data_IF_825614202968
#
_entry.id   IF_825614202968
#
_cell.length_a   1.000
_cell.length_b   1.000
_cell.length_c   1.000
_cell.angle_alpha   90.00
_cell.angle_beta   90.00
_cell.angle_gamma   90.00
#
_symmetry.space_group_name_H-M   'P 1'
#
loop_
_entity.id
_entity.type
_entity.pdbx_description
1 polymer ?
#
# COMPACT_ATOMS: atom_id res chain seq x y z
N UNK A 1 2.26 -35.07 48.32
CA UNK A 1 2.58 -36.12 47.59
C UNK A 1 1.82 -36.55 47.17
N UNK A 2 1.48 -35.86 45.93
CA UNK A 2 0.02 -37.04 44.97
C UNK A 2 0.19 -36.67 43.55
N UNK A 3 0.59 -37.80 42.61
CA UNK A 3 1.31 -38.09 41.79
C UNK A 3 -0.32 -38.21 40.95
N UNK A 4 -0.77 -37.70 39.82
CA UNK A 4 -1.98 -37.67 39.09
C UNK A 4 -1.41 -38.18 37.98
N UNK A 5 -1.08 -39.17 37.12
CA UNK A 5 -1.30 -39.62 35.78
C UNK A 5 -2.23 -39.81 35.29
N UNK A 6 -2.25 -38.73 33.94
CA UNK A 6 -3.42 -37.96 33.36
C UNK A 6 -2.72 -39.34 31.65
N UNK A 7 -3.95 -40.03 31.40
CA UNK A 7 -3.11 -41.32 30.18
C UNK A 7 -4.06 -39.81 28.67
N UNK A 8 -3.17 -39.87 28.17
CA UNK A 8 -3.85 -38.87 26.94
C UNK A 8 -4.09 -40.02 25.68
N UNK A 9 -5.91 -40.50 25.22
CA UNK A 9 -5.76 -40.71 24.40
C UNK A 9 -5.86 -39.84 23.11
N UNK A 10 -5.50 -41.26 22.21
CA UNK A 10 -5.35 -40.75 20.39
C UNK A 10 -6.64 -40.79 20.02
N UNK A 11 -6.95 -39.58 19.18
CA UNK A 11 -7.77 -39.40 18.33
C UNK A 11 -7.67 -39.85 17.16
N UNK A 12 -8.48 -40.46 16.17
CA UNK A 12 -8.00 -40.73 14.92
C UNK A 12 -8.31 -39.75 13.85
N UNK A 13 -7.82 -39.13 12.87
CA UNK A 13 -7.70 -37.93 12.65
C UNK A 13 -8.75 -39.20 11.14
N UNK A 14 -9.82 -39.18 10.58
CA UNK A 14 -10.27 -39.31 9.77
C UNK A 14 -10.07 -38.45 8.15
N UNK A 15 -9.10 -38.53 7.60
CA UNK A 15 -8.87 -37.90 6.11
C UNK A 15 -10.09 -38.08 4.95
N UNK A 16 -10.50 -36.95 5.05
CA UNK A 16 -12.14 -36.88 4.06
C UNK A 16 -11.68 -36.15 2.65
N UNK A 17 -11.38 -36.94 2.20
CA UNK A 17 -10.60 -36.39 0.64
C UNK A 17 -11.19 -35.84 0.10
N UNK A 18 -11.32 -34.40 -0.91
CA UNK A 18 -12.18 -33.34 -1.63
C UNK A 18 -12.18 -34.26 -2.84
N UNK A 19 -13.51 -34.13 -3.40
CA UNK A 19 -14.11 -34.32 -4.48
C UNK A 19 -14.19 -33.40 -5.43
N UNK A 20 -13.02 -33.37 -6.32
CA UNK A 20 -13.06 -32.64 -7.43
C UNK A 20 -14.52 -32.68 -8.19
N UNK A 21 -15.05 -31.05 -8.28
CA UNK A 21 -16.06 -30.99 -8.87
C UNK A 21 -15.79 -30.49 -10.50
N UNK A 22 -15.85 -31.26 -11.52
CA UNK A 22 -15.43 -30.53 -12.84
C UNK A 22 -16.84 -30.38 -13.40
N UNK A 23 -16.72 -28.84 -13.30
CA UNK A 23 -18.04 -28.32 -14.17
C UNK A 23 -17.19 -27.71 -15.39
N UNK A 24 -17.60 -28.03 -16.24
CA UNK A 24 -17.17 -27.61 -17.82
C UNK A 24 -17.46 -26.11 -17.77
N UNK A 25 -17.55 -25.14 -18.64
CA UNK A 25 -17.89 -24.33 -19.91
C UNK A 25 -16.98 -23.48 -20.55
N UNK A 26 -16.09 -23.62 -21.30
CA UNK A 26 -16.59 -23.35 -22.62
C UNK A 26 -16.05 -21.71 -22.77
N UNK A 27 -14.81 -21.87 -23.94
CA UNK A 27 -14.48 -20.53 -24.19
C UNK A 27 -15.58 -19.90 -24.74
N UNK A 28 -14.44 -18.55 -24.16
CA UNK A 28 -14.58 -17.50 -24.71
C UNK A 28 -13.55 -16.81 -25.17
N UNK A 29 -12.87 -17.01 -26.36
CA UNK A 29 -11.67 -16.29 -27.53
C UNK A 29 -12.08 -14.97 -26.57
N UNK A 30 -11.82 -14.03 -25.13
CA UNK A 30 -11.34 -12.85 -25.32
C UNK A 30 -10.09 -12.27 -25.90
N UNK A 31 -10.61 -12.03 -27.03
CA UNK A 31 -9.09 -11.35 -27.81
C UNK A 31 -8.96 -10.23 -26.80
N UNK A 32 -7.83 -10.02 -25.97
CA UNK A 32 -7.46 -9.36 -25.32
C UNK A 32 -7.04 -7.93 -26.07
N UNK A 33 -8.29 -7.62 -26.45
CA UNK A 33 -7.05 -5.77 -26.78
C UNK A 33 -6.68 -5.60 -25.88
N UNK A 34 -5.55 -5.27 -26.31
CA UNK A 34 -4.57 -4.48 -25.36
C UNK A 34 -5.04 -3.16 -24.70
N UNK A 35 -4.68 -3.42 -23.59
CA UNK A 35 -5.45 -1.58 -22.96
C UNK A 35 -4.26 -1.66 -23.17
N UNK A 36 -4.51 -0.35 -24.49
CA UNK A 36 -3.59 0.96 -25.07
C UNK A 36 -3.80 1.65 -23.51
N UNK A 37 -3.10 1.45 -22.67
CA UNK A 37 -2.89 2.54 -21.92
C UNK A 37 -2.31 4.19 -22.35
N UNK A 38 -3.62 4.69 -22.81
CA UNK A 38 -3.44 5.95 -23.31
C UNK A 38 -1.77 6.75 -22.74
N UNK A 39 -0.92 6.56 -24.12
CA UNK A 39 0.24 7.70 -23.69
C UNK A 39 -0.71 8.90 -23.65
N UNK A 40 -1.42 9.20 -22.12
CA UNK A 40 -1.82 10.42 -21.50
C UNK A 40 -0.48 11.16 -20.91
N UNK A 41 0.35 12.03 -21.76
CA UNK A 41 1.45 13.33 -21.48
C UNK A 41 2.29 12.09 -20.37
N UNK A 42 2.89 11.49 -20.84
CA UNK A 42 4.30 11.71 -19.79
C UNK A 42 5.41 13.05 -19.94
N UNK A 43 4.64 13.67 -18.88
CA UNK A 43 5.34 15.05 -18.66
C UNK A 43 7.09 14.30 -19.32
N UNK A 44 7.50 15.45 -20.33
CA UNK A 44 9.00 14.62 -20.89
C UNK A 44 9.65 15.91 -20.20
N UNK A 45 9.15 16.71 -18.81
CA UNK A 45 9.93 18.07 -18.21
C UNK A 45 9.53 17.62 -16.84
N UNK A 46 8.89 16.46 -16.44
CA UNK A 46 8.92 16.03 -15.12
C UNK A 46 10.00 14.62 -14.46
N UNK A 47 10.94 15.49 -13.46
CA UNK A 47 12.04 14.64 -13.00
C UNK A 47 11.77 14.24 -11.99
N UNK A 48 10.58 14.00 -11.70
CA UNK A 48 9.93 13.39 -10.02
C UNK A 48 8.08 13.46 -9.76
N UNK A 49 7.78 12.04 -10.04
CA UNK A 49 6.07 11.72 -10.12
C UNK A 49 5.58 11.60 -9.18
N UNK A 50 4.80 11.82 -8.39
CA UNK A 50 4.10 11.13 -7.11
C UNK A 50 3.00 10.83 -7.24
N UNK A 51 1.88 10.50 -8.04
CA UNK A 51 0.11 10.08 -8.41
C UNK A 51 -0.35 9.05 -7.22
N UNK A 52 -1.22 9.52 -6.47
CA UNK A 52 -1.95 8.69 -5.45
C UNK A 52 -3.35 8.69 -6.81
N UNK A 53 -3.81 7.15 -6.41
CA UNK A 53 -5.31 6.87 -5.87
C UNK A 53 -6.08 7.35 -5.46
N UNK A 54 -7.46 7.74 -6.25
CA UNK A 54 -8.51 8.57 -5.40
C UNK A 54 -9.72 7.62 -4.58
N UNK A 55 -9.17 6.00 -4.62
CA UNK A 55 -10.64 5.33 -3.83
C UNK A 55 -9.80 5.31 -2.50
N UNK A 56 -10.56 5.54 -1.82
CA UNK A 56 -10.08 5.68 0.05
C UNK A 56 -10.25 3.73 0.17
N UNK A 57 -8.80 4.01 0.86
CA UNK A 57 -8.27 2.35 1.87
C UNK A 57 -8.27 3.06 3.01
N UNK A 58 -8.24 2.12 3.90
CA UNK A 58 -8.75 2.02 5.80
C UNK A 58 -7.10 1.66 5.87
N UNK A 59 -6.68 2.31 6.53
CA UNK A 59 -5.36 1.89 7.31
C UNK A 59 -5.38 1.63 9.23
N UNK A 60 -6.44 1.45 9.25
CA UNK A 60 -6.49 1.71 10.87
C UNK A 60 -5.96 2.99 11.47
N UNK A 61 -5.34 2.56 12.69
CA UNK A 61 -4.57 3.54 13.58
C UNK A 61 -3.11 3.48 13.49
N UNK A 62 -2.47 2.73 12.22
CA UNK A 62 -1.06 2.50 11.76
C UNK A 62 -1.04 3.71 10.57
N UNK A 63 -0.71 5.00 11.58
CA UNK A 63 -1.07 6.13 10.93
C UNK A 63 0.44 6.82 11.04
N UNK A 64 0.70 8.03 10.21
CA UNK A 64 2.06 8.80 9.92
C UNK A 64 2.88 8.07 10.22
N UNK A 65 4.34 8.22 11.04
CA UNK A 65 5.79 7.66 11.00
C UNK A 65 5.41 6.39 11.40
N UNK A 66 4.59 5.56 11.67
CA UNK A 66 4.32 4.32 12.18
C UNK A 66 4.19 3.56 10.87
N UNK A 67 3.18 4.40 10.01
CA UNK A 67 2.81 3.28 8.28
C UNK A 67 3.72 3.96 7.71
N UNK A 68 4.59 4.95 7.72
CA UNK A 68 5.78 4.85 7.31
C UNK A 68 6.74 4.32 7.32
N UNK A 69 7.08 3.72 8.13
CA UNK A 69 7.99 2.76 8.53
C UNK A 69 7.86 1.24 8.18
N UNK A 70 5.95 0.91 8.38
CA UNK A 70 5.58 -0.45 7.97
C UNK A 70 6.16 -0.25 6.44
N UNK A 71 5.69 0.87 5.71
CA UNK A 71 5.69 0.19 4.27
C UNK A 71 7.12 0.66 3.51
N UNK A 72 7.99 1.39 4.62
CA UNK A 72 9.42 1.51 3.85
C UNK A 72 9.98 0.14 3.80
N UNK A 73 9.65 -0.43 5.29
CA UNK A 73 10.92 -1.99 5.34
C UNK A 73 10.16 -2.65 4.62
N UNK A 74 8.90 -2.76 4.21
CA UNK A 74 8.01 -3.68 3.55
C UNK A 74 8.63 -3.87 2.11
N UNK A 75 8.73 -2.56 1.63
CA UNK A 75 9.01 -2.27 -0.05
C UNK A 75 10.76 -2.56 -0.10
N UNK A 76 11.64 -2.10 0.96
CA UNK A 76 12.75 -2.35 0.94
C UNK A 76 13.26 -3.94 1.02
N UNK A 77 12.13 -4.73 1.61
CA UNK A 77 12.46 -6.16 1.98
C UNK A 77 12.23 -6.82 0.79
N UNK A 78 11.09 -6.23 -0.29
CA UNK A 78 10.63 -6.84 -1.48
C UNK A 78 11.47 -6.37 -2.82
N UNK A 79 11.86 -5.74 -2.34
CA UNK A 79 12.79 -4.37 -3.71
C UNK A 79 13.97 -4.62 -3.32
N UNK A 80 15.35 -5.73 -3.60
CA UNK A 80 16.19 -5.79 -3.66
C UNK A 80 16.51 -4.42 -4.68
N UNK A 81 18.04 -4.13 -4.20
CA UNK A 81 18.47 -2.82 -5.07
C UNK A 81 19.47 -3.60 -6.08
N UNK A 82 19.62 -5.13 -6.08
CA UNK A 82 20.45 -5.84 -7.11
C UNK A 82 18.83 -6.39 -7.98
N UNK A 83 19.24 -6.18 -9.61
CA UNK A 83 18.26 -6.83 -9.84
C UNK A 83 17.00 -5.62 -10.75
N UNK A 84 17.26 -4.46 -10.36
CA UNK A 84 16.22 -3.46 -10.85
C UNK A 84 14.95 -3.12 -10.89
N UNK A 85 14.49 -4.55 -10.30
CA UNK A 85 12.57 -4.42 -10.01
C UNK A 85 12.86 -5.39 -8.45
N UNK A 86 11.72 -5.17 -7.96
CA UNK A 86 11.03 -5.53 -6.90
C UNK A 86 10.45 -7.28 -6.77
N UNK A 87 10.28 -7.96 -6.22
CA UNK A 87 9.52 -9.28 -6.51
C UNK A 87 8.22 -8.78 -6.02
N UNK A 88 7.44 -9.34 -7.17
CA UNK A 88 5.90 -9.47 -7.15
C UNK A 88 5.21 -10.10 -5.83
N UNK A 89 5.58 -9.52 -4.57
CA UNK A 89 5.10 -9.82 -3.67
C UNK A 89 4.19 -8.98 -2.63
N UNK A 90 3.72 -9.12 -1.78
CA UNK A 90 2.45 -8.49 -0.87
C UNK A 90 3.02 -8.10 0.96
N UNK A 91 3.15 -6.58 0.98
CA UNK A 91 3.46 -6.42 2.42
C UNK A 91 1.82 -6.75 3.57
N UNK A 92 1.64 -7.06 4.49
CA UNK A 92 0.93 -7.53 5.08
C UNK A 92 1.03 -6.54 6.29
N UNK A 93 0.39 -5.50 7.13
CA UNK A 93 0.99 -4.56 8.16
C UNK A 93 -0.94 -5.25 8.58
N UNK A 94 -1.06 -5.88 10.13
CA UNK A 94 -2.02 -5.61 10.94
C UNK A 94 -2.66 -4.75 11.76
N UNK A 95 -3.59 -4.28 11.07
CA UNK A 95 -4.91 -3.04 11.13
C UNK A 95 -6.06 -3.72 11.75
N UNK A 96 -6.36 -2.53 12.98
CA UNK A 96 -8.02 -3.03 13.40
C UNK A 96 -9.05 -2.29 12.59
N UNK A 97 -9.91 -3.03 12.40
CA UNK A 97 -11.19 -1.78 11.53
C UNK A 97 -13.04 -2.22 12.43
N UNK A 98 -13.30 -1.22 12.35
CA UNK A 98 -14.89 -1.17 13.06
C UNK A 98 -16.20 -2.12 11.53
N UNK A 99 -16.75 -3.38 12.30
CA UNK A 99 -17.97 -3.92 11.29
C UNK A 99 -19.06 -4.49 12.29
N UNK A 100 -20.25 -3.62 12.22
CA UNK A 100 -21.34 -3.94 12.99
C UNK A 100 -21.13 -3.88 14.11
N UNK A 101 -20.71 -2.84 14.97
CA UNK A 101 -20.29 -2.49 16.34
C UNK A 101 -19.43 -3.29 17.02
N UNK A 102 -18.62 -4.25 16.20
CA UNK A 102 -17.07 -4.85 16.77
C UNK A 102 -15.84 -4.48 16.31
N UNK A 103 -15.38 -4.69 17.29
CA UNK A 103 -13.59 -3.97 16.64
C UNK A 103 -13.20 -5.43 16.27
N UNK A 104 -12.66 -5.28 15.33
CA UNK A 104 -11.88 -6.63 14.82
C UNK A 104 -10.61 -6.46 14.29
N UNK A 105 -9.89 -7.91 14.36
CA UNK A 105 -8.92 -7.34 13.77
C UNK A 105 -8.90 -7.88 11.92
N UNK A 106 -7.73 -6.88 11.76
CA UNK A 106 -7.62 -6.98 10.25
C UNK A 106 -6.62 -6.49 9.50
N UNK A 107 -6.24 -6.55 8.02
CA UNK A 107 -5.29 -6.36 7.24
C UNK A 107 -4.95 -5.14 6.43
N UNK A 108 -3.96 -4.48 6.50
CA UNK A 108 -3.75 -3.20 4.97
C UNK A 108 -3.06 -4.51 4.36
N UNK A 109 -3.14 -4.58 3.00
CA UNK A 109 -2.36 -5.17 2.13
C UNK A 109 -1.43 -4.01 1.09
N UNK A 110 -0.44 -4.04 1.14
CA UNK A 110 0.53 -3.32 -0.26
C UNK A 110 1.15 -4.62 -1.32
N UNK A 111 0.07 -4.30 -2.15
CA UNK A 111 0.66 -4.72 -3.73
C UNK A 111 1.45 -4.59 -4.62
N UNK A 112 2.56 -4.90 -4.21
CA UNK A 112 3.46 -4.18 -5.45
C UNK A 112 2.82 -4.53 -7.29
N UNK A 113 2.64 -4.11 -7.80
CA UNK A 113 2.12 -4.28 -9.07
C UNK A 113 3.35 -4.09 -10.00
N UNK A 114 4.06 -2.85 -10.15
CA UNK A 114 5.50 -2.80 -11.17
C UNK A 114 6.46 -1.84 -10.77
N UNK A 115 7.51 -2.43 -10.67
CA UNK A 115 8.43 -1.46 -10.29
C UNK A 115 9.34 -1.41 -11.89
N UNK A 116 10.49 -0.65 -11.86
CA UNK A 116 11.84 -0.50 -12.37
C UNK A 116 12.99 0.66 -12.11
N UNK A 117 14.29 0.35 -11.65
CA UNK A 117 14.96 0.54 -11.43
C UNK A 117 16.08 0.74 -11.68
N UNK A 118 17.27 2.18 -11.67
CA UNK A 118 18.23 1.31 -12.07
C UNK A 118 19.16 0.85 -10.57
N UNK A 119 20.22 -0.44 -10.66
CA UNK A 119 21.19 -0.67 -10.00
C UNK A 119 21.93 -0.01 -8.93
N UNK A 120 20.85 1.00 -8.38
CA UNK A 120 21.61 2.32 -7.87
C UNK A 120 20.77 2.35 -6.64
N UNK A 121 21.54 2.26 -5.07
CA UNK A 121 20.84 2.35 -3.97
C UNK A 121 20.05 3.52 -3.39
N UNK A 122 20.45 4.67 -4.19
CA UNK A 122 20.39 5.61 -3.75
C UNK A 122 18.78 5.91 -4.36
N UNK A 123 18.63 5.68 -5.65
CA UNK A 123 17.47 5.95 -6.25
C UNK A 123 16.51 4.96 -6.29
N UNK A 124 16.72 3.50 -5.67
CA UNK A 124 15.82 2.81 -4.86
C UNK A 124 15.32 3.16 -3.69
N UNK A 125 16.07 3.63 -2.97
CA UNK A 125 15.68 3.79 -1.41
C UNK A 125 14.83 5.59 -1.86
N UNK A 126 15.20 6.18 -2.57
CA UNK A 126 14.33 7.52 -2.76
C UNK A 126 12.69 6.91 -3.60
N UNK A 127 12.82 6.17 -3.75
CA UNK A 127 11.44 5.56 -4.26
C UNK A 127 10.80 5.08 -3.77
N UNK A 128 11.18 3.96 -2.74
CA UNK A 128 10.57 3.80 -1.66
C UNK A 128 10.27 4.82 -0.60
N UNK A 129 11.23 5.92 -0.33
CA UNK A 129 10.70 7.13 0.37
C UNK A 129 9.25 7.62 -0.07
N UNK A 130 9.62 8.08 -1.75
CA UNK A 130 8.34 8.70 -1.87
C UNK A 130 7.23 7.84 -1.59
N UNK A 131 6.79 6.93 -2.06
CA UNK A 131 5.95 5.70 -1.81
C UNK A 131 4.75 6.03 -0.14
N UNK A 132 6.45 5.80 0.95
CA UNK A 132 5.78 5.42 1.99
C UNK A 132 5.93 6.89 2.41
N UNK A 133 5.97 8.07 1.92
CA UNK A 133 5.92 9.71 2.64
C UNK A 133 4.89 10.09 2.23
N UNK A 134 4.36 9.74 0.85
CA UNK A 134 2.59 9.86 0.49
C UNK A 134 1.63 9.17 1.14
N UNK A 135 1.98 7.62 1.54
CA UNK A 135 1.19 7.15 2.60
C UNK A 135 1.08 7.55 3.79
N UNK A 136 2.12 8.37 4.27
CA UNK A 136 2.72 8.57 5.73
C UNK A 136 1.54 10.02 5.52
N UNK A 137 1.57 11.15 4.60
CA UNK A 137 0.99 12.33 4.66
C UNK A 137 -0.24 12.31 4.73
N UNK A 138 -0.69 11.47 3.44
CA UNK A 138 -1.75 10.95 3.64
C UNK A 138 -3.08 10.66 4.98
N UNK A 139 -2.18 9.90 5.55
CA UNK A 139 -2.69 9.43 7.13
C UNK A 139 -2.56 10.42 8.06
N UNK A 140 -1.75 11.71 7.83
CA UNK A 140 -1.82 12.37 8.94
C UNK A 140 -2.77 13.48 8.68
N UNK A 141 -3.35 13.79 7.19
CA UNK A 141 -4.39 14.64 6.93
C UNK A 141 -5.59 14.17 7.91
N UNK A 142 -6.06 15.22 8.59
CA UNK A 142 -7.49 15.65 9.10
C UNK A 142 -9.10 15.14 8.55
N UNK A 143 -8.80 15.67 7.02
CA UNK A 143 -9.75 15.11 6.65
C UNK A 143 -10.20 13.69 5.90
N UNK A 144 -9.21 13.13 5.76
CA UNK A 144 -8.85 11.53 5.62
C UNK A 144 -8.88 10.55 6.83
N UNK A 145 -9.24 11.40 7.87
CA UNK A 145 -9.58 10.85 8.99
C UNK A 145 -10.56 11.03 10.13
N UNK A 146 -11.23 10.05 10.63
CA UNK A 146 -12.63 9.69 11.50
C UNK A 146 -12.48 9.03 12.72
N UNK A 147 -13.53 9.87 13.63
CA UNK A 147 -13.83 8.78 15.06
C UNK A 147 -15.09 8.36 13.96
N UNK A 148 -14.64 6.56 14.79
CA UNK A 148 -16.01 5.66 15.04
C UNK A 148 -16.41 5.00 16.49
N UNK A 149 -17.22 4.96 16.49
CA UNK A 149 -17.61 4.35 17.75
C UNK A 149 -18.39 2.34 17.61
N UNK A 150 -18.02 2.03 18.67
CA UNK A 150 -18.09 0.45 18.85
C UNK A 150 -18.43 -0.32 20.66
N UNK A 151 -18.97 -1.48 19.93
CA UNK A 151 -19.67 -1.94 21.13
C UNK A 151 -21.06 -1.09 21.93
N UNK A 152 -21.59 -1.44 22.76
CA UNK A 152 -22.83 -1.08 23.56
C UNK A 152 -22.38 0.25 24.96
N UNK A 153 -20.90 0.17 24.98
CA UNK A 153 -20.05 1.66 25.53
C UNK A 153 -19.98 2.32 24.73
N UNK A 154 -20.21 2.09 23.51
CA UNK A 154 -19.80 3.54 22.45
C UNK A 154 -18.87 3.84 22.30
N UNK A 155 -17.72 2.87 22.73
CA UNK A 155 -16.23 3.72 22.61
C UNK A 155 -15.49 3.87 21.04
N UNK A 156 -15.21 5.23 21.62
CA UNK A 156 -14.40 5.61 20.57
C UNK A 156 -13.36 5.36 19.88
N UNK A 157 -13.24 5.06 18.88
CA UNK A 157 -11.16 5.07 18.24
C UNK A 157 -11.42 5.51 16.84
N UNK A 158 -9.99 6.30 16.78
CA UNK A 158 -9.47 6.82 15.64
C UNK A 158 -8.98 6.26 14.44
N UNK A 159 -9.72 6.50 13.09
CA UNK A 159 -9.06 6.00 11.84
C UNK A 159 -8.89 6.89 11.37
N UNK A 160 -7.74 6.18 10.03
CA UNK A 160 -7.88 7.27 9.02
C UNK A 160 -7.90 6.49 7.74
N UNK A 161 -7.33 7.25 6.48
CA UNK A 161 -7.90 6.69 5.10
C UNK A 161 -6.60 6.70 4.34
N UNK A 162 -6.16 6.19 3.21
CA UNK A 162 -4.89 6.75 2.56
C UNK A 162 -6.03 6.20 0.62
N UNK A 163 -5.07 6.36 -0.62
CA UNK A 163 -5.40 6.50 -1.46
C UNK A 163 -5.32 5.29 -1.62
N UNK A 164 -6.09 3.93 -2.67
CA UNK A 164 -6.01 2.75 -3.09
C UNK A 164 -4.57 2.30 -3.73
N UNK A 165 -3.94 3.47 -4.55
CA UNK A 165 -2.56 3.10 -5.31
C UNK A 165 -1.82 4.26 -4.76
N UNK A 166 -0.25 4.04 -5.29
CA UNK A 166 0.74 5.57 -5.30
C UNK A 166 1.81 4.70 -6.39
N UNK A 167 1.91 5.69 -7.18
CA UNK A 167 2.73 5.50 -8.30
C UNK A 167 3.94 6.85 -8.17
N UNK A 168 4.98 6.09 -7.86
CA UNK A 168 5.90 6.99 -7.46
C UNK A 168 7.07 6.58 -8.79
N UNK A 169 7.79 8.02 -8.73
CA UNK A 169 8.55 7.44 -10.82
C UNK A 169 9.78 8.83 -10.31
N UNK A 170 10.78 8.50 -10.96
CA UNK A 170 11.94 9.12 -10.75
C UNK A 170 12.64 9.17 -12.51
N UNK A 171 12.28 9.87 -13.16
CA UNK A 171 13.29 9.84 -14.61
C UNK A 171 12.49 8.37 -15.14
N UNK A 172 13.21 7.35 -15.33
CA UNK A 172 12.95 6.19 -16.14
C UNK A 172 12.43 5.30 -14.94
N UNK A 173 12.79 5.62 -13.98
CA UNK A 173 12.51 4.72 -12.48
C UNK A 173 11.09 4.70 -12.10
N UNK A 174 10.32 3.72 -11.60
CA UNK A 174 9.11 3.93 -10.81
C UNK A 174 8.91 2.50 -10.14
N UNK A 175 8.13 3.21 -9.10
CA UNK A 175 7.64 1.98 -8.12
C UNK A 175 5.79 2.30 -8.30
N UNK A 176 5.10 1.33 -8.47
CA UNK A 176 3.54 1.56 -8.55
C UNK A 176 3.06 0.41 -7.24
N UNK A 177 1.96 0.58 -6.26
CA UNK A 177 1.66 -0.36 -5.14
C UNK A 177 0.35 0.12 -5.18
N UNK A 178 -0.14 -1.32 -5.08
CA UNK A 178 -2.00 -1.32 -4.78
C UNK A 178 -2.19 -1.16 -2.78
N UNK A 179 -3.26 -0.65 -2.78
CA UNK A 179 -3.57 -0.70 -1.46
C UNK A 179 -4.93 -1.81 -1.28
N UNK A 180 -4.80 -2.76 -0.33
CA UNK A 180 -6.12 -3.38 0.28
C UNK A 180 -6.24 -3.36 1.05
N UNK A 181 -7.53 -3.34 1.83
CA UNK A 181 -7.71 -2.95 3.39
C UNK A 181 -8.94 -3.75 3.53
N UNK A 182 -8.66 -4.39 4.96
CA UNK A 182 -10.42 -5.12 5.50
C UNK A 182 -11.01 -3.42 6.52
N UNK A 183 -12.31 -3.93 6.49
CA UNK A 183 -13.25 -2.58 6.88
C UNK A 183 -13.17 -1.55 5.91
N UNK A 184 -14.61 -0.54 6.28
CA UNK A 184 -14.67 0.32 5.91
C UNK A 184 -15.06 1.46 6.74
N UNK A 185 -15.63 2.89 5.95
CA UNK A 185 -15.53 3.87 7.04
C UNK A 185 -14.66 5.27 6.63
N UNK A 186 -15.30 6.40 6.77
CA UNK A 186 -14.54 7.72 6.72
C UNK A 186 -14.93 8.43 4.90
N UNK A 187 -13.92 9.30 4.76
CA UNK A 187 -13.20 9.91 3.39
C UNK A 187 -11.92 9.47 3.25
N UNK A 188 -11.51 9.98 1.82
CA UNK A 188 -10.15 10.59 0.95
C UNK A 188 -10.31 11.42 0.46
N UNK A 189 -9.85 12.52 1.11
CA UNK A 189 -9.91 14.27 -0.14
C UNK A 189 -8.15 14.23 -0.32
N UNK A 190 -8.26 13.71 -1.59
CA UNK A 190 -6.60 13.77 -2.02
C UNK A 190 -6.28 15.31 -1.95
N UNK A 191 -7.09 16.16 -2.72
CA UNK A 191 -6.70 17.53 -3.03
C UNK A 191 -6.11 18.31 -1.64
N UNK A 192 -6.56 17.70 -0.70
CA UNK A 192 -6.44 18.05 0.84
C UNK A 192 -4.80 17.67 1.34
N UNK A 193 -4.26 16.85 0.56
CA UNK A 193 -2.98 15.97 1.04
C UNK A 193 -1.65 16.45 -0.07
N UNK A 194 -2.05 17.14 -0.99
CA UNK A 194 -1.01 17.60 -2.17
C UNK A 194 0.01 18.40 -1.72
N UNK A 195 -0.07 18.96 -1.12
CA UNK A 195 1.19 20.20 -0.67
C UNK A 195 1.53 19.38 0.06
N UNK A 196 0.99 18.64 1.47
CA UNK A 196 2.12 17.80 2.68
C UNK A 196 2.86 16.73 2.06
N UNK A 197 2.27 16.22 0.77
CA UNK A 197 3.28 14.87 0.12
C UNK A 197 4.03 15.84 -0.89
N UNK A 198 3.98 17.40 -1.49
CA UNK A 198 4.72 18.01 -1.72
C UNK A 198 5.95 18.05 -1.03
N UNK A 199 5.34 18.60 0.03
CA UNK A 199 6.50 19.31 1.10
C UNK A 199 7.42 17.51 1.43
N UNK A 200 6.68 16.40 2.00
CA UNK A 200 7.49 15.44 1.87
C UNK A 200 8.69 14.87 0.37
N UNK A 201 8.17 15.49 -0.54
CA UNK A 201 8.90 15.34 -1.52
C UNK A 201 10.20 16.14 -1.55
N UNK A 202 9.97 17.27 -0.95
CA UNK A 202 10.83 18.49 -0.72
C UNK A 202 11.84 18.16 0.55
N UNK A 203 11.65 17.39 0.95
CA UNK A 203 12.74 16.79 2.59
C UNK A 203 13.81 15.47 1.24
N UNK A 204 13.50 15.11 0.21
CA UNK A 204 14.13 14.31 -0.48
C UNK A 204 14.74 14.82 -1.44
N UNK A 205 14.92 16.22 -1.49
CA UNK A 205 16.13 17.00 -2.67
C UNK A 205 16.55 17.56 -2.39
N UNK A 206 17.64 17.25 -1.46
CA UNK A 206 19.59 17.50 -1.13
C UNK A 206 19.99 15.85 -2.07
N UNK A 207 19.15 15.20 -1.58
CA UNK A 207 19.51 13.73 -2.25
C UNK A 207 19.03 13.68 -3.65
N UNK A 208 18.42 13.76 -4.05
CA UNK A 208 17.73 14.15 -5.64
C UNK A 208 18.45 14.99 -6.58
N UNK A 209 18.85 15.82 -5.70
CA UNK A 209 19.65 16.80 -6.46
C UNK A 209 21.61 16.51 -6.44
N UNK A 210 21.47 15.77 -6.00
CA UNK A 210 22.83 14.93 -6.10
C UNK A 210 23.61 13.94 -6.72
N UNK A 211 22.08 12.94 -7.18
CA UNK A 211 21.59 12.09 -8.31
C UNK A 211 21.58 13.00 -9.68
N UNK A 212 20.90 14.01 -9.28
CA UNK A 212 20.71 15.06 -11.08
C UNK A 212 21.80 15.56 -11.61
N UNK A 213 22.76 16.15 -10.47
CA UNK A 213 23.56 17.21 -10.40
C UNK A 213 22.54 18.54 -11.27
N UNK A 214 21.32 19.06 -10.91
CA UNK A 214 20.66 19.89 -10.90
C UNK A 214 19.57 19.72 -9.96
N UNK A 215 18.97 21.01 -9.69
CA UNK A 215 17.43 21.06 -9.13
C UNK A 215 16.40 19.84 -10.02
N UNK A 216 15.71 19.18 -9.58
CA UNK A 216 15.02 18.37 -10.38
C UNK A 216 13.37 18.69 -9.72
N UNK A 217 12.70 19.02 -11.26
CA UNK A 217 11.19 19.18 -11.08
C UNK A 217 10.22 18.14 -10.40
N UNK A 218 9.42 18.66 -10.14
CA UNK A 218 8.61 17.70 -9.39
C UNK A 218 6.89 18.01 -9.66
N UNK A 219 5.95 16.23 -9.78
CA UNK A 219 4.87 16.94 -9.86
C UNK A 219 3.97 15.68 -8.99
N UNK A 220 3.12 16.49 -8.27
CA UNK A 220 2.25 15.84 -7.22
C UNK A 220 0.80 15.52 -7.66
N UNK A 221 -0.03 14.65 -7.89
CA UNK A 221 -1.19 14.65 -8.21
C UNK A 221 -2.37 13.64 -7.66
N UNK A 222 -3.16 13.65 -7.88
CA UNK A 222 -4.51 12.62 -8.11
C UNK A 222 -4.98 12.32 -9.15
N UNK A 223 -4.43 11.69 -9.83
CA UNK A 223 -4.82 10.79 -10.97
C UNK A 223 -4.74 9.57 -11.32
N UNK A 224 -4.67 8.55 -10.12
CA UNK A 224 -4.92 7.11 -10.78
C UNK A 224 -6.51 6.73 -10.46
N UNK A 225 -7.20 5.64 -10.83
CA UNK A 225 -8.09 4.78 -10.46
C UNK A 225 -7.98 3.35 -10.19
#
# INVERSE_FOLDING_TARGET
MRLFCILAAFAAFVIASPTESNWFRAGADVVANPIVIPDTVRPSVTDIYVSLGKTQRHVGNVVGSDLYGHVWQGLARICPVLGGHCNKESIVIPVPYVDQDRYLPGKLVIILKDSRYPTNEKFHNLLIGLVAGALQRSSEDRKNCYWTTYGSQKRRVWFCNVGNTVWASIKDAFIRVEIKAEGSGGTFDCPAILRSVEDSVDDLMPELREVFGRDPTRLVDCGLD
#
